data_IF_006936086340
#
_entry.id   IF_006936086340
#
_cell.length_a   1.000
_cell.length_b   1.000
_cell.length_c   1.000
_cell.angle_alpha   90.00
_cell.angle_beta   90.00
_cell.angle_gamma   90.00
#
_symmetry.space_group_name_H-M   'P 1'
#
loop_
_entity.id
_entity.type
_entity.pdbx_description
1 polymer ?
#
# COMPACT_ATOMS: atom_id res chain seq x y z
N UNK A 1 13.12 -18.05 7.30
CA UNK A 1 13.60 -16.68 6.39
C UNK A 1 13.35 -16.87 4.58
N UNK A 2 13.58 -18.00 4.53
CA UNK A 2 12.94 -17.65 2.83
C UNK A 2 11.65 -17.15 2.70
N UNK A 3 10.72 -17.50 3.18
CA UNK A 3 9.06 -17.56 2.76
C UNK A 3 8.64 -15.83 3.63
N UNK A 4 8.82 -15.43 4.54
CA UNK A 4 8.99 -13.67 4.74
C UNK A 4 9.59 -12.60 4.32
N UNK A 5 10.71 -13.44 3.26
CA UNK A 5 11.49 -12.22 2.55
C UNK A 5 10.70 -12.31 0.83
N UNK A 6 10.86 -13.51 0.82
CA UNK A 6 9.57 -13.85 -0.57
C UNK A 6 8.22 -13.16 -0.75
N UNK A 7 7.33 -13.43 0.47
CA UNK A 7 6.52 -12.28 1.00
C UNK A 7 6.47 -10.72 0.88
N UNK A 8 7.09 -10.10 1.37
CA UNK A 8 7.66 -8.82 1.19
C UNK A 8 8.02 -8.76 -0.08
N UNK A 9 8.99 -8.74 -0.75
CA UNK A 9 9.10 -8.65 -1.84
C UNK A 9 8.08 -8.61 -3.20
N UNK A 10 7.08 -9.88 -2.88
CA UNK A 10 5.78 -9.90 -3.42
C UNK A 10 5.28 -8.07 -2.90
N UNK A 11 4.96 -8.20 -1.99
CA UNK A 11 4.11 -6.63 -1.26
C UNK A 11 4.87 -5.69 -1.88
N UNK A 12 6.16 -5.38 -2.23
CA UNK A 12 6.71 -4.23 -2.91
C UNK A 12 6.55 -4.02 -4.09
N UNK A 13 6.36 -5.29 -4.46
CA UNK A 13 6.03 -5.42 -6.24
C UNK A 13 4.51 -4.80 -6.47
N UNK A 14 3.54 -5.49 -5.78
CA UNK A 14 2.18 -5.06 -5.75
C UNK A 14 1.59 -3.51 -5.73
N UNK A 15 2.47 -3.10 -4.47
CA UNK A 15 2.30 -1.91 -4.23
C UNK A 15 2.99 -0.47 -5.66
N UNK A 16 3.69 -1.44 -6.25
CA UNK A 16 4.54 -0.53 -7.52
C UNK A 16 3.65 -0.44 -8.55
N UNK A 17 2.95 -1.31 -8.86
CA UNK A 17 1.89 -1.90 -9.48
C UNK A 17 0.90 -0.82 -9.42
N UNK A 18 0.02 -0.84 -8.02
CA UNK A 18 -1.01 0.16 -7.45
C UNK A 18 -0.48 1.65 -7.77
N UNK A 19 0.89 2.04 -7.53
CA UNK A 19 1.25 3.61 -7.45
C UNK A 19 0.94 3.81 -9.21
N UNK A 20 1.40 2.70 -9.95
CA UNK A 20 1.28 2.88 -11.24
C UNK A 20 0.09 3.18 -11.94
N UNK A 21 -0.84 2.24 -11.33
CA UNK A 21 -2.66 2.38 -11.52
C UNK A 21 -2.88 3.99 -10.98
N UNK A 22 -2.72 4.17 -9.73
CA UNK A 22 -2.73 5.20 -9.26
C UNK A 22 -2.51 6.69 -10.00
N UNK A 23 -1.27 6.64 -10.38
CA UNK A 23 -0.73 7.35 -11.39
C UNK A 23 -1.52 7.90 -12.57
N UNK A 24 -2.15 6.21 -13.44
CA UNK A 24 -2.93 6.68 -14.60
C UNK A 24 -4.10 7.33 -14.56
N UNK A 25 -4.59 7.33 -12.95
CA UNK A 25 -6.01 7.99 -12.48
C UNK A 25 -6.17 9.10 -11.89
N UNK A 26 -4.95 10.02 -12.19
CA UNK A 26 -4.63 11.26 -11.81
C UNK A 26 -3.64 11.84 -10.36
N UNK A 27 -3.53 12.93 -10.39
CA UNK A 27 -2.65 13.26 -9.16
C UNK A 27 -3.29 13.25 -8.16
N UNK A 28 -4.41 13.57 -7.83
CA UNK A 28 -4.99 13.87 -6.26
C UNK A 28 -5.75 12.13 -6.02
N UNK A 29 -5.33 10.96 -6.93
CA UNK A 29 -5.70 9.62 -6.35
C UNK A 29 -4.26 9.32 -6.22
N UNK A 30 -2.92 9.70 -6.94
CA UNK A 30 -1.79 9.48 -7.15
C UNK A 30 -1.39 9.78 -5.79
N UNK A 31 -1.38 11.31 -5.12
CA UNK A 31 -1.14 11.32 -3.76
C UNK A 31 -1.68 10.59 -2.65
N UNK A 32 -2.86 10.11 -2.65
CA UNK A 32 -3.45 9.14 -1.29
C UNK A 32 -3.05 8.47 -1.57
N UNK A 33 -2.95 7.66 -2.93
CA UNK A 33 -2.14 6.04 -2.17
C UNK A 33 -0.85 6.26 -2.31
N UNK A 34 -0.26 7.11 -2.46
CA UNK A 34 1.21 7.14 -2.46
C UNK A 34 1.93 7.70 -0.90
N UNK A 35 0.78 8.67 -0.11
CA UNK A 35 0.96 8.62 1.67
C UNK A 35 0.50 7.03 2.25
N UNK A 36 -0.30 6.25 1.77
CA UNK A 36 -0.62 4.82 2.06
C UNK A 36 0.50 3.75 1.84
N UNK A 37 0.84 3.93 1.32
CA UNK A 37 2.30 3.16 0.42
C UNK A 37 3.15 3.79 1.89
N UNK A 38 3.53 4.45 1.68
CA UNK A 38 4.70 5.29 2.42
C UNK A 38 4.52 4.53 4.14
N UNK A 39 3.01 4.62 4.37
CA UNK A 39 3.03 4.42 5.37
C UNK A 39 3.12 2.56 5.77
N UNK A 40 2.81 1.81 4.70
CA UNK A 40 3.03 0.35 5.04
C UNK A 40 4.47 0.19 4.84
N UNK A 41 5.04 0.94 3.88
CA UNK A 41 7.15 1.04 3.77
C UNK A 41 7.38 0.69 4.80
N UNK A 42 6.95 1.80 5.58
CA UNK A 42 7.86 1.62 7.11
C UNK A 42 7.73 1.04 8.02
N UNK A 43 6.16 0.91 8.08
CA UNK A 43 6.11 -0.69 8.79
C UNK A 43 6.79 -2.33 8.40
N UNK A 44 6.88 -1.81 7.16
CA UNK A 44 7.27 -3.42 6.42
C UNK A 44 8.86 -3.06 7.40
N UNK A 45 9.73 -1.97 6.82
CA UNK A 45 11.10 -1.45 6.93
C UNK A 45 11.65 -2.02 8.82
N UNK A 46 10.34 -1.53 9.50
CA UNK A 46 10.18 -1.85 11.30
C UNK A 46 9.92 -3.16 11.61
N UNK A 47 9.55 -4.23 10.60
CA UNK A 47 9.94 -5.84 10.72
C UNK A 47 10.82 -6.38 9.84
N UNK A 48 11.58 -5.51 8.65
CA UNK A 48 12.74 -5.98 8.44
C UNK A 48 14.31 -6.07 9.64
N UNK A 49 14.08 -4.69 10.05
CA UNK A 49 15.09 -4.34 11.33
C UNK A 49 14.86 -5.45 12.17
N UNK A 50 13.34 -5.51 12.81
CA UNK A 50 13.38 -6.60 14.29
C UNK A 50 13.89 -8.36 13.72
N UNK A 51 13.27 -8.20 11.95
CA UNK A 51 14.02 -9.61 12.00
C UNK A 51 15.55 -10.15 11.68
N UNK A 52 16.35 -8.82 11.74
CA UNK A 52 17.63 -8.64 11.43
C UNK A 52 18.01 -8.63 12.59
N UNK A 53 17.80 -8.04 13.95
CA UNK A 53 17.59 -8.10 15.29
C UNK A 53 17.89 -9.81 15.85
N UNK A 54 16.50 -10.54 15.32
CA UNK A 54 16.27 -11.60 15.42
C UNK A 54 17.27 -12.72 15.15
N UNK A 55 18.20 -12.60 14.44
CA UNK A 55 18.88 -13.44 13.53
C UNK A 55 20.58 -12.99 14.40
N UNK A 56 20.37 -11.99 14.45
CA UNK A 56 21.65 -11.44 15.97
C UNK A 56 21.61 -11.85 17.21
N UNK A 57 20.62 -12.74 17.84
CA UNK A 57 19.96 -12.62 19.36
C UNK A 57 20.45 -14.15 19.37
N UNK A 58 20.66 -14.15 20.91
CA UNK A 58 21.62 -15.42 21.64
C UNK A 58 20.08 -16.22 21.55
N UNK A 59 20.32 -17.22 21.98
CA UNK A 59 19.40 -18.75 22.19
C UNK A 59 18.44 -18.17 23.09
N UNK A 60 18.63 -17.90 24.38
CA UNK A 60 17.98 -17.67 25.77
C UNK A 60 16.60 -16.55 25.44
N UNK A 61 16.24 -15.95 24.16
CA UNK A 61 15.33 -14.96 23.95
C UNK A 61 14.87 -15.16 22.46
N UNK A 62 14.99 -16.19 22.27
CA UNK A 62 15.26 -16.21 20.70
C UNK A 62 13.39 -16.82 20.28
N UNK A 63 13.07 -17.25 21.24
CA UNK A 63 11.91 -18.30 20.83
C UNK A 63 10.70 -16.90 21.66
N UNK A 64 10.93 -16.26 22.12
CA UNK A 64 9.67 -14.85 22.62
C UNK A 64 10.35 -13.67 21.71
N UNK A 65 11.42 -13.47 21.32
CA UNK A 65 11.45 -12.55 19.78
C UNK A 65 10.96 -13.07 18.58
N UNK A 66 11.23 -14.81 18.35
CA UNK A 66 10.39 -15.01 17.40
C UNK A 66 9.10 -15.37 16.68
N UNK A 67 8.24 -15.55 18.02
CA UNK A 67 6.70 -15.24 18.36
C UNK A 67 6.36 -13.92 18.24
N UNK A 68 6.92 -12.76 18.69
CA UNK A 68 6.50 -11.15 18.37
C UNK A 68 6.59 -11.36 16.78
N UNK A 69 8.00 -11.23 16.46
CA UNK A 69 8.07 -11.25 14.94
C UNK A 69 7.14 -11.80 13.37
N UNK A 70 6.51 -13.48 14.27
CA UNK A 70 5.38 -14.27 13.35
C UNK A 70 3.93 -13.32 13.84
N UNK A 71 3.72 -12.49 14.84
CA UNK A 71 2.78 -11.68 15.17
C UNK A 71 2.58 -10.64 14.28
N UNK A 72 4.05 -10.04 14.20
CA UNK A 72 4.19 -8.74 13.59
C UNK A 72 3.75 -8.67 12.19
N UNK A 73 4.53 -9.50 11.77
CA UNK A 73 4.26 -10.15 9.95
C UNK A 73 2.50 -10.48 9.85
N UNK A 74 1.97 -11.50 10.62
CA UNK A 74 0.72 -11.31 10.72
C UNK A 74 -0.32 -10.18 10.49
N UNK A 75 0.15 -9.24 11.19
CA UNK A 75 -0.46 -7.44 11.29
C UNK A 75 -0.25 -7.10 9.78
N UNK A 76 1.41 -7.38 9.76
CA UNK A 76 1.57 -6.63 8.34
C UNK A 76 0.56 -7.43 7.00
N UNK A 77 0.53 -8.92 7.24
CA UNK A 77 -0.58 -9.51 6.13
C UNK A 77 -1.60 -9.07 5.99
N UNK A 78 -2.64 -8.86 7.27
CA UNK A 78 -3.61 -8.29 7.50
C UNK A 78 -3.73 -6.83 6.73
N UNK A 79 -2.89 -6.26 7.50
CA UNK A 79 -2.35 -4.48 6.98
C UNK A 79 -2.17 -4.16 4.83
N UNK A 80 -1.45 -4.91 4.82
CA UNK A 80 -1.15 -4.88 3.26
C UNK A 80 -2.49 -5.31 2.41
N UNK A 81 -3.00 -6.29 2.80
CA UNK A 81 -4.49 -6.42 1.79
C UNK A 81 -5.77 -5.31 2.29
N UNK A 82 -5.59 -4.69 3.89
CA UNK A 82 -6.65 -3.36 4.00
C UNK A 82 -6.03 -2.05 2.89
N UNK A 83 -4.38 -2.16 2.95
CA UNK A 83 -3.87 -1.09 2.06
C UNK A 83 -4.34 -1.13 0.61
N UNK A 84 -4.13 -2.37 0.01
CA UNK A 84 -4.45 -2.99 -1.51
C UNK A 84 -5.97 -2.49 -1.45
N UNK A 85 -6.80 -3.08 -0.52
CA UNK A 85 -8.27 -2.75 -0.68
C UNK A 85 -8.56 -1.25 -0.68
N UNK A 86 -7.69 -1.03 -0.29
CA UNK A 86 -8.55 1.24 -0.06
C UNK A 86 -7.59 1.72 -1.13
N UNK A 87 -6.50 1.46 -1.56
CA UNK A 87 -6.08 1.66 -2.94
C UNK A 87 -6.95 1.55 -4.02
N UNK A 88 -7.14 0.29 -4.21
CA UNK A 88 -8.27 -0.42 -5.27
C UNK A 88 -9.50 0.60 -5.36
N UNK A 89 -9.91 0.71 -4.04
CA UNK A 89 -11.46 1.93 -4.23
C UNK A 89 -11.35 3.08 -4.35
N UNK A 90 -9.92 3.40 -4.30
CA UNK A 90 -9.89 4.98 -4.27
C UNK A 90 -9.46 5.34 -6.02
N UNK A 91 -8.74 4.28 -6.46
CA UNK A 91 -8.30 4.27 -7.79
C UNK A 91 -9.84 4.19 -8.59
N UNK A 92 -10.65 2.95 -8.30
CA UNK A 92 -12.03 2.97 -8.65
C UNK A 92 -13.14 4.19 -8.62
N UNK A 93 -13.11 4.37 -7.43
CA UNK A 93 -13.75 5.92 -7.26
C UNK A 93 -13.76 6.89 -7.66
N UNK A 94 -12.36 7.02 -8.39
CA UNK A 94 -11.89 8.97 -9.10
C UNK A 94 -12.47 8.09 -10.76
N UNK A 95 -12.43 6.92 -11.03
CA UNK A 95 -12.72 6.47 -12.38
C UNK A 95 -14.34 6.73 -12.80
N UNK A 96 -14.90 7.29 -11.36
CA UNK A 96 -16.39 7.35 -11.76
C UNK A 96 -17.01 9.02 -12.19
N UNK A 97 -15.92 10.12 -11.76
CA UNK A 97 -16.19 11.37 -11.53
C UNK A 97 -15.98 11.59 -12.99
N UNK A 98 -16.18 10.68 -14.18
CA UNK A 98 -15.47 11.71 -15.31
C UNK A 98 -16.47 11.68 -16.41
N UNK A 99 -17.87 12.22 -16.04
CA UNK A 99 -19.01 11.57 -17.11
C UNK A 99 -20.31 12.82 -17.33
N UNK A 100 -20.03 13.76 -15.67
CA UNK A 100 -20.90 14.79 -16.07
C UNK A 100 -20.48 16.12 -14.72
N UNK A 101 -19.47 16.63 -15.79
CA UNK A 101 -19.36 18.02 -15.64
C UNK A 101 -19.44 18.73 -17.52
N UNK A 102 -19.62 18.81 -18.64
CA UNK A 102 -19.45 19.44 -19.47
C UNK A 102 -20.43 20.41 -19.25
N UNK A 103 -20.20 21.79 -18.82
CA UNK A 103 -21.25 22.77 -19.06
C UNK A 103 -21.71 23.05 -20.30
N UNK A 104 -22.76 22.81 -21.04
CA UNK A 104 -23.07 22.54 -22.47
C UNK A 104 -23.33 24.06 -22.68
N UNK A 105 -22.22 24.88 -23.26
CA UNK A 105 -22.26 26.19 -23.74
C UNK A 105 -23.08 25.97 -24.94
N UNK A 106 -24.72 25.91 -24.29
CA UNK A 106 -25.57 26.76 -25.60
C UNK A 106 -25.70 27.95 -25.38
N UNK A 107 -24.87 28.46 -26.52
CA UNK A 107 -24.91 29.42 -27.53
C UNK A 107 -26.75 29.84 -27.11
N UNK A 108 -26.14 31.00 -26.50
CA UNK A 108 -27.27 32.38 -26.49
C UNK A 108 -26.63 33.54 -27.40
N UNK A 109 -26.74 33.45 -28.30
CA UNK A 109 -26.53 34.64 -29.65
C UNK A 109 -27.08 34.04 -30.37
N UNK A 110 -28.06 34.52 -30.82
CA UNK A 110 -28.37 34.91 -32.24
C UNK A 110 -30.05 35.95 -31.72
N UNK A 111 -30.29 36.52 -32.22
CA UNK A 111 -31.28 37.60 -33.00
C UNK A 111 -32.17 37.87 -32.26
#
# INVERSE_FOLDING_TARGET
MNKTRAKTDEWIARLSLLDTEAGEAGDSVRIKCALRIADFRVALEAFQAKMKKLEESDDRKWEEQRADAENAFSALEESFDRVCGDIKKTIRGNSSLDESNVPRDEDAWDH
#
